data_IF_932340407736
#
_entry.id   IF_932340407736
#
_cell.length_a   1.000
_cell.length_b   1.000
_cell.length_c   1.000
_cell.angle_alpha   90.00
_cell.angle_beta   90.00
_cell.angle_gamma   90.00
#
_symmetry.space_group_name_H-M   'P 1'
#
loop_
_entity.id
_entity.type
_entity.pdbx_description
1 polymer ?
#
# COMPACT_ATOMS: atom_id res chain seq x y z
N UNK A 1 21.24 -26.82 11.41
CA UNK A 1 22.41 -26.32 10.91
C UNK A 1 22.38 -26.39 9.37
N UNK A 2 22.85 -25.25 8.51
CA UNK A 2 22.28 -24.78 7.12
C UNK A 2 23.35 -25.77 6.32
N UNK A 3 22.86 -26.51 5.06
CA UNK A 3 23.61 -26.99 4.68
C UNK A 3 24.44 -26.36 3.52
N UNK A 4 26.02 -26.63 3.49
CA UNK A 4 26.61 -25.85 2.68
C UNK A 4 27.47 -27.01 1.83
N UNK A 5 27.96 -26.41 0.69
CA UNK A 5 29.05 -27.05 0.11
C UNK A 5 30.73 -27.31 0.83
N UNK A 6 30.86 -28.73 0.70
CA UNK A 6 32.25 -28.65 1.55
C UNK A 6 33.06 -29.51 0.70
N UNK A 7 32.93 -29.84 -0.38
CA UNK A 7 33.93 -30.10 -1.70
C UNK A 7 32.96 -30.32 -3.21
N UNK A 8 33.71 -30.16 -4.28
CA UNK A 8 33.49 -29.96 -5.61
C UNK A 8 34.26 -30.97 -6.68
N UNK A 9 33.73 -31.56 -7.24
CA UNK A 9 34.65 -32.50 -7.75
C UNK A 9 33.96 -32.65 -9.69
N UNK A 10 34.75 -31.71 -10.31
CA UNK A 10 33.76 -31.83 -11.93
C UNK A 10 34.82 -32.13 -12.93
N UNK A 11 34.52 -33.16 -13.62
CA UNK A 11 35.37 -33.70 -15.03
C UNK A 11 34.50 -33.23 -16.04
N UNK A 12 35.15 -33.64 -17.05
CA UNK A 12 34.61 -32.88 -18.37
C UNK A 12 33.65 -32.44 -18.56
N UNK A 13 32.79 -31.38 -17.74
CA UNK A 13 31.50 -30.70 -17.93
C UNK A 13 32.07 -28.97 -18.88
N UNK A 14 31.43 -28.80 -19.76
CA UNK A 14 31.10 -27.74 -20.32
C UNK A 14 32.99 -27.39 -21.21
N UNK A 15 32.77 -26.47 -20.15
CA UNK A 15 35.24 -26.32 -20.73
C UNK A 15 35.81 -26.84 -19.69
N UNK A 16 35.18 -27.16 -18.48
CA UNK A 16 36.22 -27.67 -17.43
C UNK A 16 36.49 -29.47 -17.80
N UNK A 17 38.18 -29.63 -17.65
CA UNK A 17 38.45 -30.24 -18.19
C UNK A 17 38.83 -31.52 -16.87
N UNK A 18 39.29 -31.10 -15.65
CA UNK A 18 39.25 -31.77 -14.30
C UNK A 18 39.90 -30.60 -13.01
N UNK A 19 38.69 -30.19 -12.49
CA UNK A 19 38.37 -29.17 -11.29
C UNK A 19 38.05 -30.00 -9.53
N UNK A 20 38.36 -29.34 -8.70
CA UNK A 20 38.36 -30.03 -7.50
C UNK A 20 38.99 -29.32 -6.45
N UNK A 21 37.91 -28.94 -5.77
CA UNK A 21 38.09 -27.10 -4.98
C UNK A 21 36.97 -27.43 -3.41
N UNK A 22 37.59 -27.45 -2.43
CA UNK A 22 36.93 -26.93 -1.07
C UNK A 22 36.70 -25.47 -0.64
N UNK A 23 35.01 -25.25 -0.93
CA UNK A 23 34.84 -23.49 -0.50
C UNK A 23 35.09 -23.46 0.62
N UNK A 24 35.64 -22.03 1.03
CA UNK A 24 35.02 -21.62 2.40
C UNK A 24 33.90 -21.57 2.70
N UNK A 25 33.41 -22.42 4.05
CA UNK A 25 32.28 -22.55 5.11
C UNK A 25 31.37 -21.46 5.13
N UNK A 26 31.94 -20.10 5.27
CA UNK A 26 30.94 -19.23 5.25
C UNK A 26 32.24 -17.81 4.86
N UNK A 27 31.32 -16.87 4.05
CA UNK A 27 31.73 -15.98 3.34
C UNK A 27 31.94 -16.39 1.69
N UNK A 28 32.91 -15.08 1.30
CA UNK A 28 32.68 -15.57 -0.05
C UNK A 28 34.03 -16.69 -0.87
N UNK A 29 33.49 -17.26 -1.62
CA UNK A 29 34.40 -17.80 -2.45
C UNK A 29 34.63 -17.30 -3.84
N UNK A 30 35.76 -16.64 -3.98
CA UNK A 30 35.71 -16.07 -5.50
C UNK A 30 36.54 -17.02 -6.47
N UNK A 31 35.67 -17.57 -7.44
CA UNK A 31 36.65 -18.39 -8.92
C UNK A 31 37.03 -17.38 -10.03
N UNK A 32 38.28 -17.13 -9.71
CA UNK A 32 38.56 -16.42 -10.56
C UNK A 32 39.48 -16.87 -11.88
N UNK A 33 39.87 -15.82 -13.29
CA UNK A 33 40.46 -16.74 -14.52
C UNK A 33 39.72 -15.61 -15.57
N UNK A 34 40.77 -15.75 -16.56
CA UNK A 34 40.42 -15.10 -18.11
C UNK A 34 39.10 -15.27 -18.46
N UNK A 35 38.83 -14.65 -19.60
CA UNK A 35 37.63 -15.36 -20.25
C UNK A 35 37.41 -16.67 -21.23
N UNK A 36 36.43 -17.36 -21.27
CA UNK A 36 36.41 -18.80 -21.91
C UNK A 36 37.01 -19.44 -21.21
N UNK A 37 37.38 -19.79 -19.74
CA UNK A 37 38.68 -20.35 -18.98
C UNK A 37 37.74 -21.55 -18.11
N UNK A 38 36.45 -21.66 -18.14
CA UNK A 38 35.26 -22.11 -17.44
C UNK A 38 34.46 -21.73 -16.15
N UNK A 39 35.23 -20.96 -15.48
CA UNK A 39 34.46 -20.04 -14.31
C UNK A 39 32.77 -20.34 -14.21
N UNK A 40 32.23 -19.94 -15.10
CA UNK A 40 30.71 -20.23 -15.22
C UNK A 40 30.75 -21.57 -15.34
N UNK A 41 31.37 -22.54 -16.41
CA UNK A 41 31.02 -23.91 -16.48
C UNK A 41 31.08 -24.36 -14.71
N UNK A 42 31.77 -23.68 -13.56
CA UNK A 42 32.13 -24.23 -12.09
C UNK A 42 30.35 -24.13 -11.58
N UNK A 43 29.89 -22.85 -11.67
CA UNK A 43 28.62 -22.74 -11.29
C UNK A 43 27.45 -23.73 -11.84
N UNK A 44 27.47 -24.00 -13.43
CA UNK A 44 26.57 -24.75 -14.14
C UNK A 44 26.71 -26.57 -13.25
N UNK A 45 27.97 -26.59 -13.33
CA UNK A 45 28.23 -28.20 -12.91
C UNK A 45 27.29 -27.72 -11.24
N UNK A 46 27.38 -27.13 -10.37
CA UNK A 46 27.43 -27.22 -9.10
C UNK A 46 25.16 -27.51 -9.15
N UNK A 47 24.65 -26.54 -10.19
CA UNK A 47 23.54 -26.23 -11.12
C UNK A 47 22.85 -27.61 -11.23
N UNK A 48 23.47 -28.07 -11.66
CA UNK A 48 23.06 -29.38 -12.53
C UNK A 48 23.19 -30.38 -11.27
N UNK A 49 24.31 -30.52 -10.58
CA UNK A 49 24.47 -31.82 -9.69
C UNK A 49 23.30 -31.73 -8.49
N UNK A 50 22.96 -30.33 -8.00
CA UNK A 50 22.28 -30.25 -7.24
C UNK A 50 20.66 -30.14 -7.47
N UNK A 51 20.22 -29.33 -8.73
CA UNK A 51 19.22 -28.66 -9.02
C UNK A 51 18.77 -29.79 -10.62
N UNK A 52 19.48 -30.69 -10.67
CA UNK A 52 19.25 -31.43 -11.64
C UNK A 52 18.54 -31.34 -12.93
N UNK A 53 17.92 -32.23 -13.49
CA UNK A 53 17.63 -31.69 -15.33
C UNK A 53 17.58 -30.61 -15.41
N UNK A 54 16.69 -29.93 -14.45
CA UNK A 54 16.11 -28.41 -15.12
C UNK A 54 17.45 -27.56 -15.28
N UNK A 55 18.55 -27.74 -14.80
CA UNK A 55 19.67 -27.12 -14.53
C UNK A 55 20.90 -27.24 -15.90
N UNK A 56 20.26 -28.56 -16.26
CA UNK A 56 21.32 -28.88 -17.18
C UNK A 56 22.01 -28.37 -18.34
N UNK A 57 23.50 -28.16 -18.69
CA UNK A 57 23.68 -27.08 -20.18
C UNK A 57 22.51 -28.34 -21.83
N UNK A 58 22.47 -27.99 -22.54
CA UNK A 58 22.32 -28.40 -23.76
C UNK A 58 23.71 -29.35 -23.98
N UNK A 59 25.04 -29.14 -23.98
CA UNK A 59 26.11 -29.37 -24.40
C UNK A 59 26.75 -29.62 -22.95
N UNK A 60 26.41 -30.44 -21.98
CA UNK A 60 26.85 -31.00 -20.74
C UNK A 60 28.61 -31.53 -20.73
N UNK A 61 28.75 -32.08 -21.54
CA UNK A 61 29.99 -33.03 -22.03
C UNK A 61 30.85 -32.12 -22.40
N UNK A 62 32.13 -31.78 -22.34
CA UNK A 62 32.81 -31.36 -22.88
C UNK A 62 33.36 -31.44 -24.16
N UNK A 63 33.86 -30.46 -24.79
CA UNK A 63 33.77 -31.08 -26.80
C UNK A 63 35.44 -31.44 -26.55
N UNK A 64 35.57 -32.73 -27.19
CA UNK A 64 36.90 -33.28 -27.45
C UNK A 64 36.72 -34.45 -26.20
N UNK A 65 36.37 -34.45 -25.18
CA UNK A 65 36.33 -35.53 -23.89
C UNK A 65 36.04 -36.78 -24.38
N UNK A 66 36.51 -37.71 -24.60
CA UNK A 66 36.71 -39.03 -24.89
C UNK A 66 35.77 -39.88 -23.22
N UNK A 67 36.07 -39.30 -22.33
CA UNK A 67 34.63 -39.47 -21.14
C UNK A 67 34.06 -38.91 -20.99
N UNK A 68 32.63 -39.52 -20.21
CA UNK A 68 31.41 -38.75 -20.52
C UNK A 68 32.06 -37.45 -18.99
N UNK A 69 30.62 -37.09 -18.53
CA UNK A 69 30.93 -35.62 -17.43
C UNK A 69 30.37 -36.58 -16.59
N UNK A 70 31.39 -36.68 -14.96
CA UNK A 70 31.16 -36.54 -13.73
C UNK A 70 31.40 -35.53 -12.96
N UNK A 71 30.18 -35.70 -11.89
CA UNK A 71 30.24 -34.66 -10.70
C UNK A 71 29.85 -35.47 -9.77
N UNK A 72 30.78 -35.07 -8.61
CA UNK A 72 30.74 -34.66 -7.39
C UNK A 72 30.33 -33.84 -6.48
N UNK A 73 29.64 -33.56 -5.67
CA UNK A 73 29.57 -32.64 -4.49
C UNK A 73 29.05 -33.47 -3.72
N UNK A 74 30.00 -32.81 -2.28
CA UNK A 74 29.75 -32.57 -0.76
C UNK A 74 29.45 -31.88 0.06
N UNK A 75 28.37 -32.31 0.52
CA UNK A 75 27.81 -31.05 1.61
C UNK A 75 28.62 -31.26 3.08
N UNK A 76 28.10 -30.43 4.08
CA UNK A 76 28.48 -30.03 4.69
C UNK A 76 27.62 -30.70 5.81
N UNK A 77 26.40 -31.60 5.74
CA UNK A 77 25.78 -32.68 6.31
C UNK A 77 26.08 -33.90 6.32
N UNK A 78 27.01 -34.38 4.95
CA UNK A 78 27.86 -35.36 4.80
C UNK A 78 26.50 -36.44 3.84
N UNK A 79 25.59 -35.72 3.30
CA UNK A 79 25.22 -35.66 1.80
C UNK A 79 26.05 -35.80 0.55
N UNK A 80 26.22 -37.07 -0.02
CA UNK A 80 27.14 -36.92 -1.63
C UNK A 80 26.52 -37.41 -2.40
N UNK A 81 26.64 -36.13 -3.10
CA UNK A 81 25.68 -36.25 -4.52
C UNK A 81 26.64 -36.23 -6.35
N UNK A 82 26.41 -36.89 -6.34
CA UNK A 82 27.21 -38.12 -7.67
C UNK A 82 26.32 -38.04 -9.30
N UNK A 83 26.81 -37.64 -10.22
CA UNK A 83 25.88 -37.55 -11.46
C UNK A 83 27.24 -37.44 -12.21
N UNK A 84 26.71 -38.98 -12.71
CA UNK A 84 27.67 -39.62 -13.85
C UNK A 84 27.31 -39.96 -15.75
N UNK A 85 27.93 -40.18 -16.17
CA UNK A 85 27.55 -40.68 -17.44
C UNK A 85 26.88 -39.53 -18.10
N UNK A 86 26.54 -40.18 -20.01
CA UNK A 86 26.04 -39.11 -20.80
C UNK A 86 24.43 -38.73 -20.24
N UNK A 87 23.83 -39.53 -19.38
CA UNK A 87 22.43 -39.49 -19.14
C UNK A 87 22.46 -38.66 -17.37
N UNK A 88 23.81 -38.18 -17.79
CA UNK A 88 23.92 -37.60 -15.89
C UNK A 88 23.02 -38.44 -15.15
N UNK A 89 23.49 -40.11 -14.53
CA UNK A 89 22.53 -40.89 -13.88
C UNK A 89 23.08 -40.31 -12.45
N UNK A 90 22.21 -39.74 -11.80
CA UNK A 90 22.19 -39.26 -10.56
C UNK A 90 22.19 -40.22 -9.15
N UNK A 91 22.68 -40.08 -8.37
CA UNK A 91 23.89 -41.59 -7.04
C UNK A 91 23.50 -40.01 -5.99
N UNK A 92 22.58 -39.73 -5.10
CA UNK A 92 22.69 -39.67 -4.08
C UNK A 92 22.91 -40.16 -2.42
N UNK A 93 23.96 -39.89 -1.56
CA UNK A 93 23.82 -41.13 -0.63
C UNK A 93 23.88 -40.32 1.01
N UNK A 94 23.51 -40.61 0.93
CA UNK A 94 23.27 -40.26 3.01
C UNK A 94 24.44 -40.00 3.95
N UNK A 95 24.25 -39.05 4.69
CA UNK A 95 25.82 -39.77 6.02
C UNK A 95 25.54 -41.42 6.04
N UNK A 96 24.39 -41.56 6.24
CA UNK A 96 24.76 -43.73 6.55
C UNK A 96 24.82 -44.31 5.63
N UNK A 97 25.56 -43.78 4.15
CA UNK A 97 25.21 -44.44 2.85
C UNK A 97 24.11 -45.27 2.71
N UNK A 98 22.81 -44.53 2.64
CA UNK A 98 21.75 -45.25 2.17
C UNK A 98 21.45 -44.59 0.85
N UNK A 99 21.16 -44.98 -0.39
CA UNK A 99 20.91 -44.85 -1.37
C UNK A 99 19.50 -43.21 -1.25
N UNK A 100 19.46 -42.70 -1.66
CA UNK A 100 18.24 -41.33 -1.98
C UNK A 100 18.35 -40.51 -3.30
N UNK A 101 17.26 -39.93 -3.31
CA UNK A 101 16.68 -39.16 -4.76
C UNK A 101 17.06 -37.45 -4.64
N UNK A 102 16.80 -37.10 -5.94
CA UNK A 102 16.27 -35.26 -5.85
C UNK A 102 15.72 -34.80 -4.89
N UNK A 103 14.26 -35.43 -4.38
CA UNK A 103 13.83 -35.37 -3.07
C UNK A 103 14.31 -35.05 -1.53
N UNK A 104 15.52 -35.23 -1.17
CA UNK A 104 16.12 -35.21 -0.75
C UNK A 104 16.98 -33.92 -0.40
N UNK A 105 17.34 -33.90 -1.63
CA UNK A 105 18.01 -32.56 -1.56
C UNK A 105 16.89 -31.06 -2.02
N UNK A 106 15.96 -31.37 -2.68
CA UNK A 106 15.30 -30.46 -2.91
C UNK A 106 14.20 -30.12 -1.57
N UNK A 107 14.48 -30.62 -0.05
CA UNK A 107 13.88 -30.66 1.62
C UNK A 107 14.94 -29.83 1.70
N UNK A 108 15.90 -29.06 1.65
CA UNK A 108 17.08 -28.45 2.05
C UNK A 108 17.82 -26.97 0.37
N UNK A 109 17.55 -27.29 -0.21
CA UNK A 109 17.69 -26.69 -1.58
C UNK A 109 16.87 -25.35 -1.93
N UNK A 110 17.70 -24.24 -1.85
CA UNK A 110 16.13 -23.52 -2.89
C UNK A 110 16.68 -23.24 -4.02
N UNK A 111 16.33 -22.84 -5.10
CA UNK A 111 16.05 -23.25 -6.05
C UNK A 111 17.02 -21.52 -6.94
N UNK A 112 16.31 -20.41 -6.12
CA UNK A 112 16.67 -19.33 -6.02
C UNK A 112 18.34 -19.09 -5.49
N UNK A 113 18.82 -20.05 -4.98
CA UNK A 113 20.08 -19.96 -4.34
C UNK A 113 20.88 -20.55 -5.69
N UNK A 114 20.49 -21.43 -6.46
CA UNK A 114 21.45 -21.98 -7.42
C UNK A 114 21.42 -20.89 -8.39
N UNK A 115 20.31 -20.20 -8.96
CA UNK A 115 20.25 -19.52 -10.00
C UNK A 115 19.41 -17.94 -8.94
N UNK A 116 20.38 -17.15 -8.55
CA UNK A 116 20.14 -16.29 -8.12
C UNK A 116 20.25 -14.75 -9.29
N UNK A 117 20.39 -14.81 -10.23
CA UNK A 117 20.13 -14.06 -11.55
C UNK A 117 18.56 -14.16 -12.37
N UNK A 118 18.01 -14.97 -11.89
CA UNK A 118 16.35 -14.98 -12.16
C UNK A 118 16.11 -14.64 -11.25
N UNK A 119 15.74 -14.32 -9.66
CA UNK A 119 15.00 -13.32 -9.48
C UNK A 119 15.49 -11.74 -9.33
N UNK A 120 17.00 -11.65 -10.07
CA UNK A 120 17.39 -10.35 -9.77
C UNK A 120 16.54 -9.59 -11.23
N UNK A 121 16.46 -10.37 -12.53
CA UNK A 121 15.82 -10.49 -13.27
C UNK A 121 14.33 -10.27 -13.57
N UNK A 122 13.49 -11.02 -12.50
CA UNK A 122 12.43 -10.96 -12.39
C UNK A 122 11.83 -9.14 -12.36
N UNK A 123 10.60 -9.30 -12.72
CA UNK A 123 9.79 -8.04 -12.50
C UNK A 123 9.34 -7.64 -10.93
N UNK A 124 9.69 -5.91 -10.95
CA UNK A 124 9.67 -5.62 -9.56
C UNK A 124 8.53 -6.00 -8.25
N UNK A 125 6.87 -6.33 -9.23
CA UNK A 125 6.09 -6.79 -8.51
C UNK A 125 6.63 -8.17 -8.07
N UNK A 126 7.16 -9.22 -8.94
CA UNK A 126 7.32 -10.64 -8.24
C UNK A 126 8.18 -10.52 -7.14
N UNK A 127 9.17 -9.53 -7.40
CA UNK A 127 10.28 -9.53 -6.51
C UNK A 127 9.75 -9.16 -4.82
N UNK A 128 8.66 -8.04 -5.16
CA UNK A 128 7.76 -7.36 -3.76
C UNK A 128 6.95 -8.91 -3.15
N UNK A 129 6.12 -9.42 -4.45
CA UNK A 129 5.43 -10.53 -3.43
C UNK A 129 6.24 -11.82 -3.03
N UNK A 130 7.63 -11.94 -4.01
CA UNK A 130 8.31 -12.87 -2.96
C UNK A 130 8.36 -12.26 -1.37
N UNK A 131 8.91 -11.49 -0.88
CA UNK A 131 9.18 -10.78 0.10
C UNK A 131 7.85 -11.24 0.78
N UNK A 132 6.83 -10.57 0.70
CA UNK A 132 5.34 -10.82 0.88
C UNK A 132 5.54 -11.64 1.26
N UNK A 133 5.23 -12.92 0.56
CA UNK A 133 5.37 -14.49 0.47
C UNK A 133 6.42 -15.11 2.13
N UNK A 134 7.30 -14.37 2.13
CA UNK A 134 8.30 -14.98 2.97
C UNK A 134 7.74 -14.39 4.76
N UNK A 135 7.23 -13.02 4.28
CA UNK A 135 7.11 -12.46 5.83
C UNK A 135 5.64 -13.46 5.76
N UNK A 136 4.75 -13.75 5.07
CA UNK A 136 3.35 -14.13 5.55
C UNK A 136 2.81 -12.90 5.69
N UNK A 137 3.16 -11.89 5.50
CA UNK A 137 1.50 -10.56 5.30
C UNK A 137 1.32 -10.04 4.06
N UNK A 138 1.34 -11.04 3.15
CA UNK A 138 1.23 -10.83 1.85
C UNK A 138 -0.64 -10.27 1.62
N UNK A 139 -1.27 -11.44 2.03
CA UNK A 139 -2.82 -11.53 1.86
C UNK A 139 -3.53 -10.41 2.35
N UNK A 140 -2.41 -9.44 3.77
CA UNK A 140 -3.28 -8.93 4.59
C UNK A 140 -3.04 -7.52 3.87
N UNK A 141 -1.74 -7.18 3.45
CA UNK A 141 -1.10 -6.18 2.80
C UNK A 141 -2.04 -6.00 1.37
N UNK A 142 -2.57 -6.99 0.47
CA UNK A 142 -3.02 -6.49 -0.50
C UNK A 142 -4.78 -6.53 -0.07
N UNK A 143 -5.20 -6.74 1.02
CA UNK A 143 -6.64 -6.60 1.62
C UNK A 143 -6.66 -4.86 1.56
N UNK A 144 -5.99 -4.47 2.72
CA UNK A 144 -5.56 -3.24 2.83
C UNK A 144 -5.36 -2.29 1.87
N UNK A 145 -4.68 -2.77 0.61
CA UNK A 145 -4.51 -1.99 -0.57
C UNK A 145 -5.74 -1.94 -1.07
N UNK A 146 -6.30 -2.79 -1.40
CA UNK A 146 -7.85 -3.01 -1.29
C UNK A 146 -8.66 -1.93 -0.72
N UNK A 147 -8.74 -2.09 0.50
CA UNK A 147 -9.48 -1.37 1.28
C UNK A 147 -8.95 0.36 0.96
N UNK A 148 -7.77 0.75 1.44
CA UNK A 148 -7.82 1.84 0.47
C UNK A 148 -7.75 2.65 -0.57
N UNK A 149 -8.02 1.93 -1.73
CA UNK A 149 -8.12 2.52 -2.91
C UNK A 149 -9.67 2.47 -2.90
N UNK A 150 -10.48 1.47 -2.36
CA UNK A 150 -12.16 1.77 -2.34
C UNK A 150 -12.10 2.91 -1.56
N UNK A 151 -11.40 3.43 -0.66
CA UNK A 151 -11.79 4.34 0.39
C UNK A 151 -11.24 5.83 -0.46
N UNK A 152 -10.45 6.31 -1.10
CA UNK A 152 -9.78 6.69 -2.11
C UNK A 152 -10.78 7.11 -3.06
N UNK A 153 -11.51 6.19 -4.08
CA UNK A 153 -12.41 6.54 -4.78
C UNK A 153 -13.49 7.03 -4.46
N UNK A 154 -14.41 5.81 -3.11
CA UNK A 154 -15.28 7.14 -2.63
C UNK A 154 -14.50 8.55 -1.72
N UNK A 155 -13.85 8.80 -1.42
CA UNK A 155 -13.63 10.12 -1.18
C UNK A 155 -13.06 11.17 -2.11
N UNK A 156 -13.06 10.48 -3.39
CA UNK A 156 -12.91 11.66 -4.82
C UNK A 156 -14.02 11.67 -5.32
N UNK A 157 -15.22 10.68 -4.97
CA UNK A 157 -16.56 11.29 -5.94
C UNK A 157 -17.22 11.90 -4.79
N UNK A 158 -16.75 11.61 -3.39
CA UNK A 158 -17.84 12.50 -2.37
C UNK A 158 -17.05 13.81 -2.35
N UNK A 159 -15.76 13.80 -2.64
CA UNK A 159 -15.53 15.11 -3.06
C UNK A 159 -15.70 16.29 -3.96
N UNK A 160 -15.79 15.61 -5.31
CA UNK A 160 -16.57 16.17 -6.44
C UNK A 160 -18.36 16.55 -6.14
N UNK A 161 -19.00 15.49 -5.13
CA UNK A 161 -19.65 16.04 -4.75
C UNK A 161 -20.25 17.36 -3.98
N UNK A 162 -19.06 17.30 -3.24
CA UNK A 162 -19.28 18.53 -1.87
C UNK A 162 -18.78 19.82 -2.40
N UNK A 163 -17.90 19.85 -3.18
CA UNK A 163 -17.19 20.71 -4.29
C UNK A 163 -18.88 21.28 -5.16
N UNK A 164 -19.36 20.69 -5.73
CA UNK A 164 -20.19 21.13 -6.18
C UNK A 164 -21.76 21.65 -5.56
N UNK A 165 -22.01 21.21 -4.55
CA UNK A 165 -22.75 21.60 -3.72
C UNK A 165 -22.61 22.68 -2.92
N UNK A 166 -21.04 22.96 -2.34
CA UNK A 166 -20.68 24.19 -1.77
C UNK A 166 -20.73 25.28 -2.91
N UNK A 167 -20.24 25.29 -4.20
CA UNK A 167 -20.97 26.14 -5.33
C UNK A 167 -22.16 26.43 -5.29
N UNK A 168 -22.80 25.66 -5.64
CA UNK A 168 -24.23 25.74 -5.73
C UNK A 168 -25.10 26.40 -4.56
N UNK A 169 -24.69 26.25 -2.74
CA UNK A 169 -24.83 26.86 -1.94
C UNK A 169 -24.28 28.50 -2.27
N UNK A 170 -23.13 28.41 -2.44
CA UNK A 170 -22.27 30.00 -2.81
C UNK A 170 -23.19 30.49 -3.76
N UNK A 171 -23.74 29.83 -4.82
CA UNK A 171 -24.84 30.86 -5.85
C UNK A 171 -26.07 31.18 -5.69
N UNK A 172 -26.43 30.53 -4.18
CA UNK A 172 -27.83 31.25 -3.77
C UNK A 172 -27.47 32.54 -3.07
N UNK A 173 -28.65 33.19 -3.02
CA UNK A 173 -28.50 34.88 -2.68
C UNK A 173 -29.21 34.66 -1.01
N UNK A 174 -28.92 35.20 -0.34
CA UNK A 174 -29.67 35.36 0.97
C UNK A 174 -30.29 36.88 0.84
N UNK A 175 -31.71 36.71 1.27
CA UNK A 175 -32.31 38.08 1.57
C UNK A 175 -31.94 38.60 3.35
N UNK A 176 -31.21 39.30 3.93
CA UNK A 176 -31.58 40.21 5.38
C UNK A 176 -32.86 40.53 5.65
N UNK A 177 -33.58 41.00 6.55
CA UNK A 177 -34.77 41.72 6.61
C UNK A 177 -36.16 40.68 6.87
N UNK A 178 -35.73 39.73 6.31
CA UNK A 178 -37.36 38.57 6.14
C UNK A 178 -37.49 37.99 6.54
N UNK A 179 -38.70 37.55 6.79
CA UNK A 179 -39.15 36.41 8.06
C UNK A 179 -38.66 35.47 7.49
N UNK A 180 -38.29 34.26 8.50
CA UNK A 180 -37.91 33.01 9.03
C UNK A 180 -38.84 32.09 8.01
N UNK A 181 -39.91 32.08 8.15
CA UNK A 181 -41.09 31.69 7.53
C UNK A 181 -42.02 32.29 6.49
N UNK A 182 -42.75 31.46 5.55
CA UNK A 182 -43.46 31.92 4.52
C UNK A 182 -45.06 32.47 5.29
N UNK A 183 -44.62 33.86 4.61
CA UNK A 183 -45.68 34.66 5.75
C UNK A 183 -47.48 34.39 4.89
N UNK A 184 -48.50 34.00 5.69
CA UNK A 184 -49.67 34.33 5.30
C UNK A 184 -50.45 35.17 4.79
N UNK A 185 -51.04 35.40 3.40
CA UNK A 185 -51.91 36.49 3.28
C UNK A 185 -53.22 36.18 4.20
N UNK A 186 -53.91 35.18 4.57
CA UNK A 186 -54.78 34.84 5.21
C UNK A 186 -54.86 35.37 6.81
N UNK A 187 -53.84 35.50 7.16
CA UNK A 187 -53.45 35.72 8.73
C UNK A 187 -52.95 37.10 8.52
N UNK A 188 -52.40 37.99 7.55
CA UNK A 188 -52.48 39.55 7.65
C UNK A 188 -53.71 40.08 7.45
N UNK A 189 -54.34 39.29 6.47
CA UNK A 189 -55.75 39.27 6.14
C UNK A 189 -57.01 39.68 7.31
N UNK A 190 -56.55 38.13 7.94
CA UNK A 190 -57.57 38.42 9.51
C UNK A 190 -57.38 39.01 10.29
N UNK A 191 -55.95 40.15 10.43
CA UNK A 191 -55.31 40.89 11.32
C UNK A 191 -55.80 42.14 11.17
N UNK A 192 -55.43 42.39 9.84
CA UNK A 192 -56.28 43.64 9.40
C UNK A 192 -57.88 44.00 9.28
N UNK A 193 -58.70 42.70 9.23
CA UNK A 193 -59.92 43.00 9.34
C UNK A 193 -60.55 42.96 11.00
N UNK A 194 -59.57 42.27 12.17
CA UNK A 194 -59.78 42.41 13.77
C UNK A 194 -59.60 43.90 14.03
N UNK A 195 -58.51 44.91 13.09
CA UNK A 195 -58.10 45.78 13.29
C UNK A 195 -59.03 47.19 12.61
N UNK A 196 -59.50 46.82 11.59
CA UNK A 196 -60.73 47.56 11.05
C UNK A 196 -61.92 47.62 11.68
N UNK A 197 -62.02 46.63 12.40
CA UNK A 197 -63.06 46.24 13.50
C UNK A 197 -63.01 46.76 14.47
N UNK A 198 -62.08 46.88 15.68
CA UNK A 198 -61.51 47.70 16.63
C UNK A 198 -61.98 49.30 16.25
N UNK A 199 -61.28 49.54 14.96
CA UNK A 199 -61.44 50.94 14.44
C UNK A 199 -62.56 51.77 13.93
N UNK A 200 -63.53 50.66 13.49
CA UNK A 200 -64.48 51.17 13.63
C UNK A 200 -65.59 50.61 15.10
N UNK A 201 -65.43 50.00 15.99
CA UNK A 201 -65.72 49.69 16.97
C UNK A 201 -65.68 51.55 18.35
N UNK A 202 -64.46 52.04 17.73
CA UNK A 202 -64.03 53.30 18.36
C UNK A 202 -64.35 54.41 17.62
N UNK A 203 -64.98 54.29 16.57
CA UNK A 203 -65.45 55.22 15.78
C UNK A 203 -67.13 55.63 16.00
N UNK A 204 -67.41 54.72 15.90
CA UNK A 204 -68.84 54.20 17.17
C UNK A 204 -68.65 54.71 18.29
N UNK A 205 -67.73 54.33 18.94
CA UNK A 205 -67.89 55.65 20.43
C UNK A 205 -67.57 56.80 20.49
N UNK A 206 -66.46 57.51 19.48
CA UNK A 206 -66.20 58.69 18.92
C UNK A 206 -67.74 59.59 18.67
N UNK A 207 -68.78 58.74 17.84
CA UNK A 207 -69.63 58.94 17.23
C UNK A 207 -70.82 59.06 18.06
N UNK A 208 -70.86 58.40 19.07
CA UNK A 208 -71.48 58.63 20.89
C UNK A 208 -71.21 59.53 21.32
N UNK A 209 -70.39 59.75 21.64
CA UNK A 209 -69.66 60.72 22.65
C UNK A 209 -69.77 62.10 22.05
N UNK A 210 -69.90 62.49 20.86
CA UNK A 210 -69.83 63.76 19.98
C UNK A 210 -71.47 63.47 20.06
N UNK A 211 -72.54 62.89 20.02
CA UNK A 211 -74.03 62.71 20.50
C UNK A 211 -73.86 63.24 22.05
N UNK A 212 -73.37 62.21 22.79
CA UNK A 212 -73.18 62.98 24.33
C UNK A 212 -72.71 63.99 24.96
N UNK A 213 -71.65 64.82 23.78
CA UNK A 213 -71.26 66.46 24.49
C UNK A 213 -72.73 66.97 24.13
N UNK A 214 -72.93 66.76 22.64
CA UNK A 214 -74.12 67.70 22.37
C UNK A 214 -74.93 67.64 22.74
N UNK A 215 -75.91 66.46 23.14
CA UNK A 215 -76.60 66.23 24.45
C UNK A 215 -76.80 67.02 25.86
N UNK A 216 -75.10 66.89 26.13
CA UNK A 216 -74.58 67.54 27.35
C UNK A 216 -74.54 69.38 27.18
N UNK A 217 -74.58 69.43 25.87
CA UNK A 217 -75.01 70.96 25.46
C UNK A 217 -76.19 71.44 25.91
N UNK A 218 -76.84 70.45 25.17
CA UNK A 218 -78.37 71.01 25.09
C UNK A 218 -78.93 70.98 26.45
N UNK A 219 -78.50 69.70 27.44
CA UNK A 219 -78.84 69.40 28.77
C UNK A 219 -78.19 70.69 29.87
N UNK A 220 -77.34 71.31 29.24
CA UNK A 220 -76.89 72.84 29.53
C UNK A 220 -77.47 74.05 29.59
N UNK A 221 -78.39 74.12 28.44
CA UNK A 221 -79.02 75.31 27.60
C UNK A 221 -80.67 74.95 28.56
N UNK A 222 -80.87 73.72 29.22
CA UNK A 222 -82.10 73.21 30.18
C UNK A 222 -81.35 72.88 31.60
N UNK A 223 -80.60 73.72 31.86
CA UNK A 223 -79.78 73.58 33.22
C UNK A 223 -80.69 74.01 34.18
N UNK A 224 -81.88 74.95 34.40
CA UNK A 224 -82.20 75.30 35.07
C UNK A 224 -83.82 74.67 35.73
N UNK A 225 -84.09 73.46 34.86
CA UNK A 225 -85.02 72.25 35.08
C UNK A 225 -84.61 70.97 34.82
N UNK A 226 -83.15 70.54 35.20
CA UNK A 226 -82.78 69.43 34.90
C UNK A 226 -81.23 69.18 35.99
N UNK A 227 -81.29 69.96 37.32
CA UNK A 227 -80.27 69.30 38.19
C UNK A 227 -79.90 67.74 38.58
N UNK A 228 -81.13 67.46 38.48
CA UNK A 228 -81.35 66.08 38.26
C UNK A 228 -80.73 65.07 37.31
N UNK A 229 -81.11 65.33 36.22
CA UNK A 229 -80.70 64.87 34.65
C UNK A 229 -79.04 64.99 34.68
N UNK A 230 -78.36 66.62 35.15
CA UNK A 230 -77.45 66.90 34.75
C UNK A 230 -76.09 66.06 35.66
N UNK A 231 -76.78 65.56 36.53
CA UNK A 231 -75.68 64.31 37.46
C UNK A 231 -75.52 63.07 37.22
N UNK A 232 -76.76 63.08 36.05
CA UNK A 232 -76.30 61.25 35.06
C UNK A 232 -76.15 61.65 33.99
N UNK A 233 -76.40 62.80 33.12
CA UNK A 233 -75.80 63.00 32.13
C UNK A 233 -74.13 62.99 32.60
N UNK A 234 -73.24 63.41 33.49
CA UNK A 234 -72.43 64.31 33.74
C UNK A 234 -71.81 62.93 33.98
N UNK A 235 -72.20 62.01 34.81
CA UNK A 235 -71.64 60.69 35.18
C UNK A 235 -71.54 59.57 33.53
N UNK A 236 -72.22 59.66 32.51
CA UNK A 236 -72.12 59.30 31.51
C UNK A 236 -71.51 60.05 30.74
N UNK A 237 -71.02 61.36 30.52
CA UNK A 237 -70.12 61.77 29.68
C UNK A 237 -68.97 61.43 30.19
N UNK A 238 -68.60 61.67 31.13
CA UNK A 238 -67.41 61.30 32.28
C UNK A 238 -66.65 59.78 32.11
N UNK A 239 -67.34 58.84 32.11
CA UNK A 239 -67.47 57.47 31.23
C UNK A 239 -67.25 57.80 30.15
N UNK A 240 -68.01 58.10 29.10
CA UNK A 240 -67.85 57.93 27.58
C UNK A 240 -66.33 59.12 27.66
N UNK A 241 -66.40 60.02 28.26
CA UNK A 241 -64.71 60.71 27.95
C UNK A 241 -63.17 59.66 28.68
N UNK A 242 -63.93 59.15 29.30
CA UNK A 242 -62.77 58.30 29.82
C UNK A 242 -62.72 56.85 28.99
N UNK A 243 -63.35 56.50 28.39
CA UNK A 243 -63.43 55.78 27.40
C UNK A 243 -62.81 55.77 26.15
N UNK A 244 -62.98 57.38 26.00
CA UNK A 244 -62.66 57.83 24.67
C UNK A 244 -61.03 58.40 24.59
N UNK A 245 -60.46 58.37 25.89
CA UNK A 245 -59.13 59.41 25.77
C UNK A 245 -58.21 58.28 25.50
N UNK A 246 -58.45 57.10 26.04
CA UNK A 246 -57.29 56.05 25.59
C UNK A 246 -57.55 55.67 24.33
N UNK A 247 -58.32 55.73 23.58
CA UNK A 247 -58.57 55.28 22.72
C UNK A 247 -56.78 55.23 20.97
N UNK A 248 -56.87 54.66 20.72
CA UNK A 248 -55.36 54.85 19.79
C UNK A 248 -56.30 53.71 18.63
N UNK A 249 -56.22 54.39 17.60
CA UNK A 249 -56.50 53.48 16.12
C UNK A 249 -55.10 52.86 15.89
N UNK A 250 -54.86 51.59 15.36
CA UNK A 250 -53.93 50.80 15.15
C UNK A 250 -53.62 51.16 13.63
N UNK A 251 -52.31 51.57 13.13
CA UNK A 251 -52.49 51.76 10.92
C UNK A 251 -52.19 50.36 11.07
N UNK A 252 -52.82 49.87 9.82
CA UNK A 252 -53.30 48.80 8.71
C UNK A 252 -51.86 49.22 7.65
N UNK A 253 -51.31 50.58 7.73
CA UNK A 253 -50.79 50.63 6.11
C UNK A 253 -49.43 49.97 6.05
N UNK A 254 -48.89 49.57 7.19
CA UNK A 254 -47.88 48.23 7.10
C UNK A 254 -48.28 46.84 6.78
N UNK A 255 -49.41 46.66 7.20
CA UNK A 255 -49.56 45.37 6.79
C UNK A 255 -50.61 45.26 5.38
N UNK A 256 -51.35 46.38 5.12
CA UNK A 256 -51.50 46.50 3.52
C UNK A 256 -50.39 46.58 2.65
N UNK A 257 -49.03 47.40 2.83
CA UNK A 257 -47.66 47.09 2.35
C UNK A 257 -47.36 45.68 2.10
N UNK A 258 -47.05 45.01 3.13
CA UNK A 258 -46.83 43.39 3.37
C UNK A 258 -47.76 42.25 3.04
N UNK A 259 -48.81 42.56 2.59
CA UNK A 259 -50.25 41.85 1.91
C UNK A 259 -49.86 42.76 0.12
N UNK A 260 -49.51 43.19 -0.24
CA UNK A 260 -48.79 43.39 -1.50
C UNK A 260 -47.55 43.06 -2.05
N UNK A 261 -46.37 43.16 -0.88
CA UNK A 261 -45.68 42.32 -1.12
C UNK A 261 -45.47 41.04 -1.12
N UNK A 262 -45.97 40.21 -0.30
CA UNK A 262 -46.54 38.76 0.06
C UNK A 262 -45.12 37.81 -0.76
N UNK A 263 -46.05 37.91 -2.14
CA UNK A 263 -45.58 37.42 -3.21
C UNK A 263 -43.81 37.00 -3.01
N UNK A 264 -43.22 38.54 -3.12
CA UNK A 264 -41.82 39.04 -3.39
C UNK A 264 -41.24 38.69 -1.53
N UNK A 265 -41.83 38.77 -0.65
CA UNK A 265 -41.15 38.13 0.71
C UNK A 265 -41.47 36.74 0.53
N UNK A 266 -42.45 35.71 0.25
CA UNK A 266 -41.94 34.61 0.58
C UNK A 266 -41.77 33.83 -0.94
N UNK A 267 -40.83 34.71 -2.01
CA UNK A 267 -39.98 34.35 -3.07
C UNK A 267 -38.64 34.23 -2.02
N UNK A 268 -38.23 35.14 -1.59
CA UNK A 268 -37.29 35.77 -0.62
C UNK A 268 -36.59 34.96 1.14
N UNK A 269 -37.80 34.36 1.10
CA UNK A 269 -38.07 33.16 2.53
C UNK A 269 -37.64 32.02 1.57
N UNK A 270 -38.63 31.73 0.69
CA UNK A 270 -38.28 30.35 -0.15
C UNK A 270 -36.23 30.20 -0.30
N UNK A 271 -35.88 31.36 -0.87
CA UNK A 271 -34.49 31.15 -1.62
C UNK A 271 -33.18 31.45 -0.53
N UNK A 272 -34.02 32.10 0.96
CA UNK A 272 -33.24 31.74 2.31
C UNK A 272 -32.94 30.19 2.78
N UNK A 273 -34.01 29.80 2.71
CA UNK A 273 -34.46 28.41 3.36
C UNK A 273 -33.62 27.00 2.46
N UNK A 274 -33.77 27.26 0.96
CA UNK A 274 -33.02 26.36 -0.09
C UNK A 274 -31.44 26.78 -0.36
N UNK A 275 -30.97 28.02 0.28
CA UNK A 275 -29.62 28.46 0.43
C UNK A 275 -29.35 27.56 1.83
N UNK A 276 -29.87 27.84 2.92
CA UNK A 276 -29.45 26.69 3.91
C UNK A 276 -29.42 25.87 3.91
N UNK A 277 -30.41 24.85 3.13
CA UNK A 277 -30.55 23.45 2.97
C UNK A 277 -29.35 23.15 1.79
N UNK A 278 -28.79 24.17 1.07
CA UNK A 278 -27.81 23.58 0.03
C UNK A 278 -26.38 24.05 0.75
N UNK A 279 -26.69 24.87 1.87
CA UNK A 279 -25.25 25.00 2.98
C UNK A 279 -24.91 23.46 3.96
N UNK A 280 -26.35 22.90 4.16
CA UNK A 280 -26.27 22.16 5.34
C UNK A 280 -25.91 20.64 4.36
N UNK A 281 -26.78 19.91 3.33
CA UNK A 281 -25.81 19.30 2.45
C UNK A 281 -24.77 19.21 2.13
N UNK A 282 -24.04 20.30 1.55
CA UNK A 282 -22.82 20.44 1.35
C UNK A 282 -21.93 20.49 2.65
N UNK A 283 -21.98 20.67 3.59
CA UNK A 283 -21.27 20.21 4.84
C UNK A 283 -21.57 19.13 5.43
N UNK A 284 -22.55 18.26 5.35
CA UNK A 284 -22.81 16.93 4.86
C UNK A 284 -21.75 16.21 4.26
N UNK A 285 -21.38 16.46 3.15
CA UNK A 285 -20.47 15.92 2.29
C UNK A 285 -19.04 16.32 2.44
N UNK A 286 -19.05 17.29 3.12
CA UNK A 286 -17.54 17.82 3.29
C UNK A 286 -17.24 16.67 4.90
N UNK A 287 -18.32 16.32 5.61
CA UNK A 287 -17.88 15.62 6.98
C UNK A 287 -17.51 14.65 6.58
N UNK A 288 -18.31 13.62 5.12
CA UNK A 288 -17.58 12.33 4.88
C UNK A 288 -17.08 12.33 4.53
N UNK A 289 -16.38 13.04 3.61
CA UNK A 289 -15.18 13.48 2.89
C UNK A 289 -13.70 13.33 3.96
N UNK A 290 -14.30 14.18 4.94
CA UNK A 290 -12.89 14.11 6.14
C UNK A 290 -13.01 13.26 6.55
N UNK A 291 -14.10 12.38 6.68
CA UNK A 291 -14.34 10.97 7.54
C UNK A 291 -13.32 9.63 6.75
N UNK A 292 -13.66 9.88 5.24
CA UNK A 292 -13.19 8.96 4.74
C UNK A 292 -11.54 9.37 4.09
N UNK A 293 -11.00 10.73 4.98
CA UNK A 293 -9.77 10.95 5.07
C UNK A 293 -8.94 10.25 6.04
N UNK A 294 -9.64 10.42 7.10
CA UNK A 294 -9.14 9.57 8.40
C UNK A 294 -9.34 8.19 7.97
N UNK A 295 -9.97 7.91 7.62
CA UNK A 295 -9.74 6.04 7.41
C UNK A 295 -8.60 5.67 6.47
N UNK A 296 -8.77 6.20 5.57
CA UNK A 296 -7.18 6.17 4.31
C UNK A 296 -6.01 6.49 5.15
N UNK A 297 -5.97 7.90 6.45
CA UNK A 297 -4.86 7.06 7.05
C UNK A 297 -4.40 6.26 7.92
N UNK A 298 -5.91 5.82 8.62
CA UNK A 298 -5.30 4.73 9.70
C UNK A 298 -5.44 3.55 8.88
N UNK A 299 -5.91 3.10 7.16
CA UNK A 299 -5.04 2.19 6.41
C UNK A 299 -3.89 2.11 6.01
N UNK A 300 -3.38 3.31 5.68
CA UNK A 300 -1.80 3.77 5.72
C UNK A 300 -1.45 3.61 6.73
N UNK A 301 -1.51 3.60 8.10
CA UNK A 301 -0.85 3.52 9.18
C UNK A 301 -0.65 1.84 9.41
N UNK A 302 -2.14 1.64 9.27
CA UNK A 302 -2.00 -0.38 9.35
C UNK A 302 -1.12 -1.31 8.27
N UNK A 303 -1.10 -0.93 6.99
CA UNK A 303 0.01 -1.14 6.12
C UNK A 303 1.49 -0.96 6.92
N UNK A 304 1.57 0.25 7.00
CA UNK A 304 3.05 0.51 8.10
C UNK A 304 3.46 -0.19 8.95
N UNK A 305 2.95 -0.21 9.75
CA UNK A 305 2.54 -1.20 11.21
C UNK A 305 3.05 -2.73 10.87
N UNK A 306 2.34 -3.15 9.92
CA UNK A 306 2.27 -4.37 9.28
C UNK A 306 3.59 -4.72 8.75
N UNK A 307 4.03 -3.57 7.98
CA UNK A 307 5.62 -3.73 6.78
C UNK A 307 6.63 -3.90 8.21
N UNK A 308 6.19 -3.11 9.45
CA UNK A 308 7.57 -2.90 10.39
C UNK A 308 7.78 -3.99 11.51
N UNK A 309 6.38 -4.67 11.50
CA UNK A 309 6.24 -5.44 12.54
C UNK A 309 6.53 -6.66 11.64
N UNK A 310 7.00 -6.81 10.85
CA UNK A 310 7.40 -8.63 10.37
C UNK A 310 8.66 -8.78 10.40
N UNK A 311 9.01 -9.87 10.21
CA UNK A 311 10.12 -10.23 10.15
C UNK A 311 11.49 -10.24 9.11
N UNK A 312 11.69 -9.33 8.72
CA UNK A 312 12.15 -8.94 7.48
C UNK A 312 13.39 -9.49 7.24
N UNK A 313 13.87 -9.87 6.11
CA UNK A 313 14.99 -10.50 5.97
C UNK A 313 16.36 -9.45 6.23
N UNK A 314 16.05 -8.32 5.67
CA UNK A 314 17.18 -7.28 6.17
C UNK A 314 16.24 -6.20 6.74
N UNK A 315 17.17 -5.45 7.54
CA UNK A 315 16.95 -3.92 8.77
C UNK A 315 16.71 -2.74 6.92
N UNK A 316 15.56 -2.20 6.84
CA UNK A 316 15.09 -1.38 6.31
C UNK A 316 14.70 -1.44 4.65
N UNK A 317 14.10 -3.04 4.56
CA UNK A 317 13.93 -3.71 3.76
C UNK A 317 12.09 -3.46 3.80
N UNK A 318 11.54 -3.48 2.70
CA UNK A 318 10.11 -2.77 2.34
C UNK A 318 9.76 -3.31 1.33
N UNK A 319 8.39 -3.14 1.33
CA UNK A 319 7.50 -3.44 0.38
C UNK A 319 7.11 -1.63 0.27
N UNK A 320 6.90 -0.56 -1.11
CA UNK A 320 6.20 0.59 -0.98
C UNK A 320 5.35 0.42 -2.61
N UNK A 321 4.42 0.66 -2.87
CA UNK A 321 3.84 1.03 -4.05
C UNK A 321 3.40 -0.15 -4.86
N UNK A 322 3.71 -1.76 -4.08
CA UNK A 322 4.09 -3.04 -4.54
C UNK A 322 5.56 -2.96 -5.14
N UNK A 323 6.13 -2.36 -5.07
CA UNK A 323 7.66 -2.65 -5.23
C UNK A 323 8.57 -2.32 -4.17
N UNK A 324 9.43 -3.70 -4.35
CA UNK A 324 10.93 -3.72 -3.30
C UNK A 324 11.19 -2.49 -3.11
N UNK A 325 11.48 -1.83 -1.61
CA UNK A 325 12.36 -0.80 -1.50
C UNK A 325 13.51 -1.38 -0.39
N UNK A 326 14.98 -1.04 -0.19
CA UNK A 326 15.96 -0.76 0.57
C UNK A 326 16.62 0.01 0.62
N UNK A 327 16.65 0.44 2.32
CA UNK A 327 16.86 1.95 2.46
C UNK A 327 16.47 3.37 1.43
N UNK A 328 14.55 3.46 1.76
CA UNK A 328 14.45 4.06 0.63
C UNK A 328 14.46 4.01 -0.46
N UNK A 329 15.36 3.46 -1.31
CA UNK A 329 15.29 3.24 -2.60
C UNK A 329 14.79 2.15 -2.91
N UNK A 330 13.75 2.40 -4.25
CA UNK A 330 13.22 0.99 -5.66
C UNK A 330 14.19 0.72 -5.66
N UNK A 331 14.21 -0.89 -6.05
CA UNK A 331 15.41 -2.12 -6.97
C UNK A 331 15.87 -0.81 -7.92
N UNK A 332 15.48 -0.35 -8.89
CA UNK A 332 16.19 -0.11 -10.01
C UNK A 332 16.85 1.02 -9.76
N UNK A 333 16.46 1.65 -8.16
CA UNK A 333 17.52 2.81 -8.42
C UNK A 333 18.97 2.01 -7.08
N UNK A 334 19.19 0.80 -6.83
CA UNK A 334 19.75 0.72 -5.59
C UNK A 334 20.91 0.08 -6.40
N UNK A 335 22.45 0.20 -6.23
CA UNK A 335 23.62 0.05 -6.68
C UNK A 335 23.58 -1.55 -6.75
N UNK A 336 24.34 -2.48 -7.80
CA UNK A 336 24.61 -3.80 -8.10
C UNK A 336 24.70 -4.56 -6.94
N UNK A 337 25.25 -3.88 -6.02
CA UNK A 337 25.94 -4.70 -4.52
C UNK A 337 24.57 -4.67 -3.21
N UNK A 338 24.01 -4.14 -3.59
CA UNK A 338 22.63 -3.65 -2.68
C UNK A 338 21.56 -4.85 -3.32
N UNK A 339 21.03 -4.59 -4.62
CA UNK A 339 20.47 -5.58 -5.14
C UNK A 339 20.76 -7.00 -4.97
N UNK A 340 22.38 -7.30 -4.99
CA UNK A 340 22.58 -8.57 -4.21
C UNK A 340 22.64 -9.15 -3.29
N UNK A 341 23.26 -7.91 -2.17
CA UNK A 341 22.66 -7.90 -0.59
C UNK A 341 21.16 -8.49 -0.20
N UNK A 342 20.25 -7.74 -0.88
CA UNK A 342 18.92 -7.90 -0.83
C UNK A 342 18.44 -9.34 -1.24
N UNK A 343 18.45 -9.71 -2.53
CA UNK A 343 18.13 -10.70 -3.11
C UNK A 343 19.06 -12.36 -2.37
N UNK A 344 20.24 -11.88 -1.69
CA UNK A 344 20.78 -13.32 -1.13
C UNK A 344 20.05 -13.11 0.25
N UNK A 345 19.68 -12.06 1.00
CA UNK A 345 19.03 -12.19 1.95
C UNK A 345 17.31 -12.33 1.79
N UNK A 346 17.11 -12.55 0.84
CA UNK A 346 15.18 -12.82 0.47
C UNK A 346 15.56 -14.45 0.45
N UNK A 347 16.65 -14.94 -0.71
CA UNK A 347 17.04 -16.57 -0.73
C UNK A 347 16.99 -17.16 0.64
N UNK A 348 18.17 -16.92 1.56
CA UNK A 348 18.05 -17.03 2.65
C UNK A 348 17.00 -17.54 3.75
N UNK A 349 16.08 -16.58 3.36
CA UNK A 349 14.83 -16.22 4.50
C UNK A 349 13.79 -17.45 3.94
N UNK A 350 13.97 -17.44 2.47
CA UNK A 350 13.09 -18.37 1.93
C UNK A 350 13.50 -20.28 2.58
N UNK A 351 14.19 -20.66 2.47
CA UNK A 351 15.00 -21.85 2.79
C UNK A 351 16.28 -22.04 3.73
N UNK A 352 16.01 -21.28 5.31
CA UNK A 352 17.34 -21.22 5.94
C UNK A 352 18.07 -22.21 6.03
N UNK A 353 17.80 -23.84 5.35
CA UNK A 353 18.42 -25.08 5.55
C UNK A 353 19.32 -24.90 4.52
N UNK A 354 18.95 -24.00 3.44
CA UNK A 354 20.31 -23.82 2.14
C UNK A 354 20.86 -22.98 2.67
N UNK A 355 22.19 -23.00 3.19
CA UNK A 355 23.05 -22.15 3.71
C UNK A 355 24.21 -21.44 2.49
N UNK A 356 24.06 -21.59 1.10
CA UNK A 356 24.52 -21.29 0.27
C UNK A 356 23.90 -20.74 -0.75
N UNK A 357 24.68 -19.81 -1.99
CA UNK A 357 23.89 -19.28 -3.07
C UNK A 357 25.26 -19.15 -4.01
N UNK A 358 25.02 -19.02 -5.16
CA UNK A 358 26.07 -19.15 -6.30
C UNK A 358 25.82 -17.82 -6.92
N UNK A 359 26.93 -17.02 -7.29
CA UNK A 359 26.79 -16.00 -7.82
C UNK A 359 27.57 -15.73 -8.97
N UNK A 360 27.20 -15.34 -10.02
CA UNK A 360 27.82 -15.10 -11.48
C UNK A 360 28.38 -13.89 -11.75
N UNK A 361 29.31 -13.47 -12.43
CA UNK A 361 29.83 -11.97 -12.83
C UNK A 361 30.26 -11.18 -11.51
N UNK A 362 30.54 -11.18 -10.61
CA UNK A 362 31.04 -10.33 -10.27
C UNK A 362 32.34 -9.21 -10.54
N UNK A 363 32.25 -9.29 -11.69
CA UNK A 363 33.16 -8.54 -12.15
C UNK A 363 32.67 -6.89 -11.97
N UNK A 364 31.52 -6.39 -11.65
CA UNK A 364 31.23 -4.94 -11.59
C UNK A 364 31.10 -4.53 -10.08
N UNK A 365 31.59 -5.43 -9.04
CA UNK A 365 31.83 -4.91 -7.62
C UNK A 365 33.08 -4.33 -7.63
N UNK A 366 33.58 -3.56 -7.32
CA UNK A 366 34.72 -2.73 -6.74
C UNK A 366 35.51 -3.54 -5.86
N UNK A 367 36.61 -3.51 -5.25
CA UNK A 367 37.26 -4.68 -4.09
C UNK A 367 36.65 -4.18 -2.66
N UNK A 368 36.32 -2.97 -2.44
CA UNK A 368 35.81 -2.38 -1.22
C UNK A 368 34.60 -3.69 -0.98
N UNK A 369 33.39 -2.85 -2.11
CA UNK A 369 31.93 -3.54 -1.98
C UNK A 369 32.11 -5.28 -1.87
N UNK A 370 33.07 -6.01 -2.54
CA UNK A 370 33.27 -7.43 -2.72
C UNK A 370 33.83 -7.81 -1.34
N UNK A 371 34.74 -6.84 -0.30
CA UNK A 371 35.06 -6.94 0.73
C UNK A 371 34.20 -6.94 1.59
N UNK A 372 32.66 -5.99 1.22
CA UNK A 372 32.04 -5.94 2.77
C UNK A 372 31.07 -6.62 2.24
N UNK A 373 31.13 -7.21 1.23
CA UNK A 373 29.62 -8.46 0.94
C UNK A 373 30.18 -9.91 1.34
N UNK A 374 31.70 -9.78 1.68
CA UNK A 374 32.21 -11.08 1.81
C UNK A 374 31.86 -11.11 3.66
N UNK A 375 32.14 -10.14 4.15
CA UNK A 375 32.27 -9.73 5.57
C UNK A 375 30.80 -10.08 6.36
N UNK A 376 30.01 -9.34 5.30
CA UNK A 376 28.57 -9.62 5.82
C UNK A 376 28.28 -10.70 5.46
N UNK A 377 28.30 -11.79 4.41
CA UNK A 377 27.82 -12.69 4.07
C UNK A 377 28.75 -14.03 5.66
N UNK A 378 30.09 -13.75 5.93
CA UNK A 378 30.52 -14.42 6.68
C UNK A 378 29.55 -14.42 8.44
N UNK A 379 29.35 -12.91 8.31
CA UNK A 379 28.40 -12.43 9.80
C UNK A 379 26.82 -13.55 9.85
N UNK A 380 26.59 -13.35 8.54
CA UNK A 380 25.25 -14.08 8.33
C UNK A 380 25.36 -15.65 8.26
N UNK A 381 26.42 -16.24 8.49
CA UNK A 381 26.44 -17.49 8.61
C UNK A 381 27.02 -18.10 7.10
N UNK A 382 26.71 -17.61 5.95
CA UNK A 382 26.09 -17.55 4.71
C UNK A 382 27.44 -18.36 3.83
N UNK A 383 27.65 -19.12 3.20
CA UNK A 383 29.09 -19.30 1.72
C UNK A 383 28.00 -18.94 0.72
N UNK A 384 28.80 -17.49 0.32
CA UNK A 384 28.91 -17.64 -1.84
C UNK A 384 29.85 -18.35 -2.57
N UNK A 385 29.29 -19.01 -3.81
CA UNK A 385 30.94 -19.32 -4.69
C UNK A 385 29.88 -18.26 -5.56
N UNK A 386 30.95 -17.50 -6.17
CA UNK A 386 30.97 -16.87 -7.09
C UNK A 386 32.17 -16.82 -8.29
N UNK A 387 31.75 -15.91 -9.31
CA UNK A 387 32.74 -16.19 -9.88
C UNK A 387 33.29 -14.34 -10.76
N UNK A 388 33.77 -14.13 -10.93
CA UNK A 388 34.58 -12.90 -11.51
C UNK A 388 36.36 -13.02 -12.62
N UNK A 389 36.18 -12.16 -13.11
CA UNK A 389 36.92 -11.93 -14.61
C UNK A 389 38.28 -11.46 -13.67
N UNK A 390 38.68 -12.15 -12.91
CA UNK A 390 40.06 -11.13 -12.50
C UNK A 390 41.16 -12.39 -12.34
N UNK A 391 42.13 -12.44 -12.07
CA UNK A 391 43.53 -13.08 -11.42
C UNK A 391 44.29 -12.71 -10.22
N UNK A 392 43.82 -11.59 -10.29
CA UNK A 392 44.21 -10.75 -8.60
C UNK A 392 44.39 -11.76 -7.45
N UNK A 393 44.22 -11.21 -6.00
CA UNK A 393 44.76 -11.78 -4.90
C UNK A 393 43.05 -11.83 -4.07
N UNK A 394 41.93 -11.41 -4.79
CA UNK A 394 40.85 -11.36 -4.03
C UNK A 394 40.12 -12.89 -4.73
N UNK A 395 40.58 -13.04 -5.18
CA UNK A 395 40.33 -14.31 -6.20
C UNK A 395 40.85 -15.72 -5.34
N UNK A 396 40.35 -16.63 -4.64
CA UNK A 396 40.17 -17.88 -3.56
C UNK A 396 40.83 -18.34 -4.74
N UNK A 397 40.08 -19.40 -5.76
CA UNK A 397 41.12 -20.01 -7.08
C UNK A 397 40.53 -19.44 -8.05
N UNK A 398 41.49 -19.54 -9.14
CA UNK A 398 41.97 -19.11 -10.62
C UNK A 398 41.56 -20.47 -11.29
N UNK A 399 41.28 -20.57 -12.41
CA UNK A 399 40.80 -21.41 -13.19
C UNK A 399 41.37 -20.62 -14.56
N UNK A 400 42.36 -21.84 -14.85
CA UNK A 400 42.73 -21.42 -16.47
C UNK A 400 42.84 -22.87 -17.43
N UNK A 401 42.86 -22.81 -18.49
CA UNK A 401 42.55 -23.88 -19.79
C UNK A 401 41.67 -25.09 -18.93
N UNK A 402 40.45 -24.88 -18.34
CA UNK A 402 39.75 -25.96 -17.36
C UNK A 402 40.41 -26.54 -16.72
N UNK A 403 41.01 -26.17 -15.68
CA UNK A 403 42.10 -26.50 -14.64
C UNK A 403 42.25 -25.80 -13.70
N UNK A 404 42.31 -25.68 -12.45
CA UNK A 404 42.82 -24.87 -10.92
C UNK A 404 44.21 -24.77 -11.54
N UNK A 405 44.80 -23.17 -11.40
CA UNK A 405 46.09 -22.74 -11.24
C UNK A 405 46.84 -23.05 -9.93
N UNK A 406 48.13 -23.94 -9.92
CA UNK A 406 48.78 -24.09 -8.30
C UNK A 406 48.63 -25.34 -8.57
N UNK A 407 47.45 -26.47 -8.53
CA UNK A 407 47.36 -28.19 -8.27
C UNK A 407 48.24 -28.47 -9.12
N UNK A 408 48.94 -29.14 -8.29
CA UNK A 408 49.43 -30.51 -8.85
C UNK A 408 48.56 -31.53 -9.44
N UNK A 409 48.52 -31.57 -10.70
CA UNK A 409 47.84 -33.13 -10.92
C UNK A 409 48.60 -34.04 -10.55
N UNK A 410 47.72 -35.14 -9.20
CA UNK A 410 48.06 -35.93 -8.69
C UNK A 410 47.49 -36.85 -9.90
N UNK A 411 48.59 -37.25 -10.82
CA UNK A 411 48.60 -38.47 -11.87
C UNK A 411 48.03 -39.85 -10.77
N UNK A 412 46.51 -39.88 -10.46
CA UNK A 412 46.46 -41.09 -10.27
C UNK A 412 47.18 -42.37 -11.08
N UNK A 413 47.99 -43.24 -10.65
CA UNK A 413 47.99 -44.58 -11.14
C UNK A 413 47.25 -45.33 -11.68
N UNK A 414 47.35 -44.93 -13.30
CA UNK A 414 46.52 -46.03 -14.54
C UNK A 414 46.57 -47.19 -13.69
N UNK A 415 45.32 -47.79 -12.81
CA UNK A 415 45.50 -49.22 -12.36
C UNK A 415 45.69 -49.98 -13.88
N UNK A 416 47.43 -50.99 -13.08
CA UNK A 416 47.51 -51.59 -13.92
C UNK A 416 46.85 -52.72 -14.61
N UNK A 417 46.32 -52.64 -15.76
CA UNK A 417 45.57 -53.90 -16.23
C UNK A 417 45.79 -55.36 -16.04
N UNK A 418 45.68 -56.09 -15.31
CA UNK A 418 46.13 -57.61 -14.85
C UNK A 418 45.42 -57.94 -16.76
N UNK A 419 46.44 -57.92 -17.03
CA UNK A 419 46.49 -59.09 -18.39
C UNK A 419 46.82 -60.68 -18.25
N UNK A 420 45.98 -60.90 -17.69
CA UNK A 420 46.20 -62.50 -17.43
C UNK A 420 46.34 -63.44 -18.88
N UNK A 421 47.42 -63.67 -19.16
CA UNK A 421 48.26 -64.15 -20.30
C UNK A 421 47.10 -65.04 -20.60
N UNK A 422 46.26 -65.54 -22.11
CA UNK A 422 45.38 -66.29 -22.76
C UNK A 422 46.09 -67.84 -22.53
N UNK A 423 45.21 -68.89 -21.72
CA UNK A 423 46.33 -69.99 -22.09
C UNK A 423 45.57 -70.46 -23.20
N UNK A 424 46.41 -70.95 -24.33
CA UNK A 424 46.08 -71.93 -25.17
C UNK A 424 45.68 -73.42 -25.02
N UNK A 425 44.18 -73.57 -25.29
CA UNK A 425 43.47 -74.56 -25.15
C UNK A 425 44.17 -75.65 -26.34
N UNK A 426 45.30 -76.67 -26.11
CA UNK A 426 44.65 -77.97 -27.01
C UNK A 426 43.56 -78.77 -27.18
N UNK A 427 43.18 -79.07 -28.70
CA UNK A 427 42.14 -79.77 -28.63
C UNK A 427 41.42 -81.09 -27.68
#
# INVERSE_FOLDING_TARGET
MSVKINALEIENVKRIKAVALEPSQSGLTVIGGRNEQGKTSVLDALCTALGGEKYRPSKAQREGALLPPNLKVTLSNGIIVERKGKNSSLKVTDPNGNKSGQQLLNSFLEPLALDLPQFMNSTNKEKANTLLRIIGVGDKLFELERQEKEMYNKRHAIGQIADQKSKYAAEKTTYEGVPEIPVSASQLIAQQQEILARNGENQRKRQLKAQYDYELEQARQALDEAKRRFAQAQSNAQTAAMSAENLEDESTAELEKNIADIEVINAKVRANLDKEKAEEEAKGYHEQYDTLSVQIEDIRKAKYDLLHGADLPLPELSVEDGELTYKSQKWDNMSGSQQLRVATAIVRKLNPECGFVLLDKLEQMDMQTLTDFGRWLEAEGLQAIATRVSTGDECSIIIEDGYIVGTSLIEKPLAESSTQPWKTGTF
#
